data_IF_033134801864
#
_entry.id   IF_033134801864
#
_cell.length_a   1.000
_cell.length_b   1.000
_cell.length_c   1.000
_cell.angle_alpha   90.00
_cell.angle_beta   90.00
_cell.angle_gamma   90.00
#
_symmetry.space_group_name_H-M   'P 1'
#
loop_
_entity.id
_entity.type
_entity.pdbx_description
1 polymer ?
#
# COMPACT_ATOMS: atom_id res chain seq x y z
N UNK A 1 4.77 52.32 -42.61
CA UNK A 1 3.17 52.49 -42.72
C UNK A 1 2.85 50.89 -42.65
N UNK A 2 2.06 50.40 -41.90
CA UNK A 2 1.50 50.44 -40.65
C UNK A 2 1.52 48.61 -39.56
N UNK A 3 1.43 48.70 -38.37
CA UNK A 3 1.17 47.46 -37.99
C UNK A 3 -0.12 46.98 -37.62
N UNK A 4 -0.55 45.83 -37.55
CA UNK A 4 -1.88 45.54 -36.33
C UNK A 4 -1.50 43.81 -36.72
N UNK A 5 -1.54 43.07 -35.46
CA UNK A 5 -1.68 42.68 -34.61
C UNK A 5 -3.20 42.33 -33.98
N UNK A 6 -3.76 41.49 -33.82
CA UNK A 6 -4.98 40.99 -33.65
C UNK A 6 -5.40 39.35 -33.62
N UNK A 7 -5.29 39.65 -32.36
CA UNK A 7 -5.64 38.17 -31.12
C UNK A 7 -6.81 37.37 -31.79
N UNK A 8 -7.37 36.27 -31.47
CA UNK A 8 -8.65 36.16 -30.86
C UNK A 8 -8.51 34.03 -30.39
N UNK A 9 -8.48 33.87 -29.86
CA UNK A 9 -8.44 32.38 -28.79
C UNK A 9 -9.97 32.07 -28.75
N UNK A 10 -10.20 31.33 -29.23
CA UNK A 10 -11.46 30.27 -28.82
C UNK A 10 -12.21 29.05 -29.19
N UNK A 11 -11.81 28.05 -28.40
CA UNK A 11 -13.11 26.71 -28.84
C UNK A 11 -12.19 25.79 -27.58
N UNK A 12 -12.52 25.93 -25.96
CA UNK A 12 -12.20 24.70 -25.22
C UNK A 12 -13.41 25.23 -24.18
N UNK A 13 -14.34 24.27 -24.65
CA UNK A 13 -15.74 24.56 -23.38
C UNK A 13 -15.35 24.16 -22.36
N UNK A 14 -15.43 24.76 -21.21
CA UNK A 14 -15.18 23.98 -19.91
C UNK A 14 -17.01 24.27 -19.63
N UNK A 15 -16.86 23.14 -18.69
CA UNK A 15 -17.95 22.81 -17.42
C UNK A 15 -17.67 23.95 -16.38
N UNK A 16 -18.71 24.98 -16.27
CA UNK A 16 -18.65 25.28 -15.00
C UNK A 16 -19.96 25.15 -14.41
N UNK A 17 -19.77 24.89 -13.34
CA UNK A 17 -20.76 25.01 -12.43
C UNK A 17 -20.84 26.34 -11.53
N UNK A 18 -21.68 27.18 -11.83
CA UNK A 18 -22.31 28.13 -10.76
C UNK A 18 -23.48 27.88 -9.53
N UNK A 19 -23.42 28.68 -8.36
CA UNK A 19 -24.10 28.02 -7.35
C UNK A 19 -24.77 28.67 -7.06
N UNK A 20 -26.04 28.43 -6.36
CA UNK A 20 -27.17 28.83 -5.74
C UNK A 20 -27.67 27.62 -5.17
N UNK A 21 -28.83 27.74 -3.66
CA UNK A 21 -29.08 29.35 -2.84
C UNK A 21 -29.37 28.19 -1.38
N UNK A 22 -28.80 29.00 -0.47
CA UNK A 22 -28.84 28.79 1.19
C UNK A 22 -30.13 29.55 1.12
N UNK A 23 -30.36 29.25 2.23
CA UNK A 23 -31.63 29.46 3.72
C UNK A 23 -32.69 28.70 3.67
N UNK A 24 -33.20 28.19 4.76
CA UNK A 24 -33.30 28.78 6.00
C UNK A 24 -33.56 27.40 7.05
N UNK A 25 -33.49 27.21 7.99
CA UNK A 25 -33.70 26.12 9.92
C UNK A 25 -33.28 27.29 10.49
N UNK A 26 -33.78 27.87 11.32
CA UNK A 26 -33.64 28.62 12.85
C UNK A 26 -33.53 27.57 14.18
N UNK A 27 -33.15 27.42 14.95
CA UNK A 27 -32.74 27.30 16.13
C UNK A 27 -33.63 27.04 17.42
N UNK A 28 -33.49 26.19 18.33
CA UNK A 28 -33.42 25.99 19.67
C UNK A 28 -34.16 24.79 20.02
N UNK A 29 -33.65 23.89 21.56
CA UNK A 29 -34.18 23.42 21.97
C UNK A 29 -33.76 22.58 22.69
N UNK A 30 -32.67 22.74 23.77
CA UNK A 30 -32.07 22.24 24.98
C UNK A 30 -31.80 20.53 25.24
N UNK A 31 -30.41 20.49 25.80
CA UNK A 31 -30.14 19.13 26.05
C UNK A 31 -30.60 18.36 27.11
N UNK A 32 -30.97 16.84 27.25
CA UNK A 32 -31.44 15.70 27.80
C UNK A 32 -30.35 15.71 29.54
N UNK A 33 -31.44 16.00 30.26
CA UNK A 33 -30.91 15.81 31.78
C UNK A 33 -30.09 14.69 31.97
N UNK A 34 -29.43 14.73 32.80
CA UNK A 34 -28.82 13.20 33.44
C UNK A 34 -29.57 12.82 34.55
N UNK A 35 -29.77 11.35 35.19
CA UNK A 35 -30.31 11.24 36.45
C UNK A 35 -29.51 11.33 37.47
N UNK A 36 -30.69 11.81 38.36
CA UNK A 36 -29.38 12.01 40.10
C UNK A 36 -29.92 10.42 40.38
N UNK A 37 -28.88 9.45 41.19
CA UNK A 37 -29.10 8.48 41.47
C UNK A 37 -28.76 8.98 43.36
N UNK A 38 -29.99 8.23 43.80
CA UNK A 38 -29.93 8.57 45.29
C UNK A 38 -29.55 7.66 45.79
N UNK A 39 -29.05 7.73 46.84
CA UNK A 39 -28.10 6.66 47.62
C UNK A 39 -29.52 5.30 48.56
N UNK A 40 -28.40 5.05 49.35
CA UNK A 40 -29.59 4.02 50.52
C UNK A 40 -29.63 2.39 49.66
N UNK A 41 -29.22 1.13 50.65
CA UNK A 41 -28.59 1.25 51.94
C UNK A 41 -27.69 -0.46 51.58
N UNK A 42 -26.13 -0.44 52.41
CA UNK A 42 -25.78 -1.48 53.15
C UNK A 42 -26.91 -3.04 53.46
N UNK A 43 -26.06 -3.84 52.95
CA UNK A 43 -26.26 -4.81 54.08
C UNK A 43 -25.09 -6.20 53.50
N UNK A 44 -25.08 -6.44 54.60
CA UNK A 44 -23.68 -7.68 55.24
C UNK A 44 -24.10 -8.76 55.19
N UNK A 45 -23.46 -9.51 54.58
CA UNK A 45 -23.58 -11.32 55.42
C UNK A 45 -23.06 -12.16 54.57
N UNK A 46 -22.34 -13.15 55.16
CA UNK A 46 -21.02 -14.13 54.95
C UNK A 46 -21.67 -15.66 54.35
N UNK A 47 -20.56 -16.03 54.13
CA UNK A 47 -20.34 -17.03 53.21
C UNK A 47 -21.04 -18.83 53.77
N UNK A 48 -21.27 -19.78 52.41
CA UNK A 48 -21.67 -21.04 52.65
C UNK A 48 -20.97 -21.67 51.39
N UNK A 49 -20.20 -22.43 52.00
CA UNK A 49 -19.32 -23.88 50.66
C UNK A 49 -20.55 -24.86 51.25
N UNK A 50 -20.18 -25.72 50.62
CA UNK A 50 -20.43 -26.92 50.42
C UNK A 50 -20.10 -27.92 49.72
N UNK A 51 -18.93 -28.86 49.94
CA UNK A 51 -18.10 -29.86 49.17
C UNK A 51 -19.35 -31.36 49.64
N UNK A 52 -19.45 -31.97 48.70
CA UNK A 52 -19.57 -33.25 48.83
C UNK A 52 -20.04 -33.75 47.29
N UNK A 53 -18.94 -34.98 46.53
CA UNK A 53 -18.46 -36.52 47.14
C UNK A 53 -19.34 -37.15 46.26
N UNK A 54 -18.28 -37.69 45.17
CA UNK A 54 -18.41 -39.56 44.70
C UNK A 54 -19.82 -40.56 44.95
N UNK A 55 -20.11 -40.70 43.63
CA UNK A 55 -20.40 -41.99 43.50
C UNK A 55 -20.51 -42.64 42.37
N UNK A 56 -19.48 -44.31 42.79
CA UNK A 56 -18.83 -44.94 41.48
C UNK A 56 -20.04 -45.66 41.29
N UNK A 57 -20.21 -46.73 39.97
CA UNK A 57 -20.86 -47.72 39.38
C UNK A 57 -19.88 -48.03 38.36
N UNK A 58 -19.30 -49.72 38.71
CA UNK A 58 -18.45 -50.51 37.81
C UNK A 58 -19.74 -50.99 37.22
N UNK A 59 -19.79 -51.80 35.50
CA UNK A 59 -19.03 -52.39 34.97
C UNK A 59 -19.74 -52.62 33.59
N UNK A 60 -18.76 -52.98 32.67
CA UNK A 60 -18.74 -53.74 31.99
C UNK A 60 -18.06 -53.75 30.43
N UNK A 61 -17.55 -54.53 30.37
CA UNK A 61 -16.86 -54.30 28.91
C UNK A 61 -16.98 -54.82 27.70
N UNK A 62 -16.43 -54.68 26.61
CA UNK A 62 -16.12 -54.87 25.22
C UNK A 62 -15.39 -54.38 24.14
N UNK A 63 -14.75 -55.31 23.07
CA UNK A 63 -13.58 -54.87 22.75
C UNK A 63 -13.17 -53.79 21.82
N UNK A 64 -11.67 -53.50 22.14
CA UNK A 64 -10.77 -52.40 21.13
C UNK A 64 -10.72 -53.22 19.73
N UNK A 65 -11.46 -52.14 18.66
CA UNK A 65 -11.68 -52.61 17.76
C UNK A 65 -10.59 -51.43 17.18
N UNK A 66 -9.00 -52.11 16.59
CA UNK A 66 -8.15 -51.46 16.14
C UNK A 66 -8.71 -50.77 14.43
N UNK A 67 -8.66 -49.61 14.27
CA UNK A 67 -8.84 -48.41 13.27
C UNK A 67 -7.73 -49.00 12.27
N UNK A 68 -7.26 -49.72 11.44
CA UNK A 68 -6.61 -49.49 10.53
C UNK A 68 -7.08 -48.41 9.45
N UNK A 69 -6.49 -47.22 9.80
CA UNK A 69 -6.15 -45.53 8.83
C UNK A 69 -6.01 -46.13 7.34
N UNK A 70 -6.95 -46.18 6.39
CA UNK A 70 -6.95 -46.40 5.06
C UNK A 70 -5.95 -45.23 4.33
N UNK A 71 -5.04 -45.10 4.38
CA UNK A 71 -4.79 -44.08 3.50
C UNK A 71 -5.23 -43.85 2.18
N UNK A 72 -5.60 -43.11 1.92
CA UNK A 72 -6.01 -42.30 0.74
C UNK A 72 -5.29 -42.08 -0.04
N UNK A 73 -4.69 -42.58 -0.63
CA UNK A 73 -3.70 -41.28 -1.58
C UNK A 73 -4.23 -40.62 -2.73
N UNK A 74 -3.64 -39.33 -2.08
CA UNK A 74 -4.51 -38.11 -2.54
C UNK A 74 -3.79 -37.92 -4.26
N UNK A 75 -4.38 -37.61 -4.69
CA UNK A 75 -3.89 -36.99 -6.17
C UNK A 75 -3.25 -35.89 -6.24
N UNK A 76 -1.79 -36.46 -6.96
CA UNK A 76 -1.13 -35.13 -6.96
C UNK A 76 -1.32 -34.11 -7.45
N UNK A 77 -0.53 -33.20 -6.93
CA UNK A 77 -0.59 -31.56 -7.68
C UNK A 77 -0.72 -31.44 -8.49
N UNK A 78 -1.20 -30.39 -9.49
CA UNK A 78 -0.71 -30.35 -10.58
C UNK A 78 0.66 -29.60 -11.01
N UNK A 79 1.91 -30.58 -11.62
CA UNK A 79 2.81 -29.85 -11.57
C UNK A 79 2.97 -28.54 -12.39
N UNK A 80 3.56 -27.37 -11.56
CA UNK A 80 3.94 -26.44 -12.15
C UNK A 80 4.50 -26.56 -13.85
N UNK A 81 3.93 -25.83 -14.24
CA UNK A 81 4.61 -25.98 -16.17
C UNK A 81 6.02 -25.67 -16.24
N UNK A 82 6.75 -26.49 -16.74
CA UNK A 82 8.43 -26.71 -16.90
C UNK A 82 8.85 -25.41 -17.39
N UNK A 83 10.02 -24.87 -17.02
CA UNK A 83 10.04 -23.72 -17.38
C UNK A 83 10.72 -23.37 -19.01
N UNK A 84 9.63 -22.87 -19.49
CA UNK A 84 10.22 -22.24 -21.16
C UNK A 84 11.39 -21.12 -21.09
N UNK A 85 12.74 -21.75 -21.82
CA UNK A 85 13.91 -21.43 -21.66
C UNK A 85 13.67 -19.50 -21.24
N UNK A 86 15.03 -18.82 -20.73
CA UNK A 86 14.73 -17.70 -20.53
C UNK A 86 14.99 -16.39 -21.65
N UNK A 87 13.76 -16.55 -22.07
CA UNK A 87 13.31 -15.43 -22.74
C UNK A 87 13.91 -14.33 -22.02
N UNK A 88 14.92 -13.38 -22.81
CA UNK A 88 15.13 -12.54 -22.13
C UNK A 88 13.71 -11.15 -21.97
N UNK A 89 13.78 -10.28 -21.00
CA UNK A 89 12.48 -9.90 -21.25
C UNK A 89 12.93 -8.65 -22.13
N UNK A 90 12.18 -8.21 -22.60
CA UNK A 90 11.72 -7.09 -23.51
C UNK A 90 12.74 -5.75 -22.90
N UNK A 91 13.52 -5.01 -23.57
CA UNK A 91 13.63 -3.88 -23.11
C UNK A 91 12.41 -2.65 -22.65
N UNK A 92 12.37 -1.54 -22.03
CA UNK A 92 11.11 -0.73 -22.09
C UNK A 92 10.85 -0.25 -23.63
N UNK A 93 12.05 0.19 -24.62
CA UNK A 93 11.25 0.39 -25.86
C UNK A 93 11.69 -0.13 -26.32
N UNK A 94 11.10 -1.78 -26.52
CA UNK A 94 10.68 -2.73 -26.80
C UNK A 94 9.21 -2.69 -26.84
N UNK A 95 8.70 -1.93 -25.81
CA UNK A 95 7.06 -2.00 -25.42
C UNK A 95 6.62 -1.27 -26.17
N UNK A 96 5.21 -1.26 -26.95
CA UNK A 96 4.63 -2.79 -26.36
C UNK A 96 4.43 -4.10 -27.56
N UNK A 97 4.86 -4.96 -26.55
CA UNK A 97 4.75 -6.65 -27.59
C UNK A 97 3.59 -7.10 -28.01
N UNK A 98 2.29 -6.36 -27.15
CA UNK A 98 1.12 -7.27 -27.74
C UNK A 98 0.63 -5.92 -28.92
N UNK A 99 -0.24 -6.39 -29.85
CA UNK A 99 -0.66 -5.26 -30.73
C UNK A 99 -2.08 -5.07 -30.30
N UNK A 100 -2.21 -3.67 -30.59
CA UNK A 100 -3.18 -2.60 -29.82
C UNK A 100 -2.92 -2.51 -28.15
N UNK A 101 -1.84 -2.91 -27.48
CA UNK A 101 -1.75 -2.28 -26.41
C UNK A 101 -1.29 -0.78 -26.25
N UNK A 102 -1.35 0.19 -25.34
CA UNK A 102 -0.66 0.83 -24.66
C UNK A 102 0.48 1.23 -25.36
N UNK A 103 1.28 2.20 -25.80
CA UNK A 103 2.40 2.45 -26.23
C UNK A 103 3.22 2.48 -24.62
N UNK A 104 4.20 2.06 -24.94
CA UNK A 104 5.82 1.25 -23.70
C UNK A 104 4.77 0.88 -22.65
N UNK A 105 3.01 0.32 -22.84
CA UNK A 105 2.91 -1.18 -22.05
C UNK A 105 3.70 -2.37 -21.94
N UNK A 106 3.65 -3.42 -20.90
CA UNK A 106 4.31 -5.06 -20.55
C UNK A 106 2.98 -5.30 -20.96
N UNK A 107 1.82 -5.22 -21.15
CA UNK A 107 0.39 -5.55 -21.87
C UNK A 107 0.92 -7.24 -22.55
N UNK A 108 0.49 -8.54 -22.24
CA UNK A 108 0.84 -9.80 -22.69
C UNK A 108 2.62 -9.96 -22.43
N UNK A 109 3.29 -9.89 -21.67
CA UNK A 109 4.33 -9.61 -21.36
C UNK A 109 4.77 -10.94 -20.22
N UNK A 110 3.64 -11.23 -19.21
CA UNK A 110 3.60 -11.91 -17.97
C UNK A 110 2.64 -12.90 -19.03
N UNK A 111 1.95 -12.67 -19.97
CA UNK A 111 0.90 -13.43 -20.69
C UNK A 111 -0.64 -12.97 -20.59
N UNK A 112 -1.46 -13.09 -21.57
CA UNK A 112 -2.59 -12.09 -21.72
C UNK A 112 -3.43 -12.45 -20.38
N UNK A 113 -3.40 -13.22 -19.24
CA UNK A 113 -4.57 -13.58 -18.37
C UNK A 113 -3.74 -13.46 -16.95
N UNK A 114 -2.52 -12.68 -17.24
CA UNK A 114 -1.82 -12.01 -16.19
C UNK A 114 -2.80 -11.13 -14.74
N UNK A 115 -2.57 -11.29 -13.73
CA UNK A 115 -3.26 -10.67 -12.52
C UNK A 115 -1.79 -9.69 -12.08
N UNK A 116 -0.87 -9.78 -11.98
CA UNK A 116 0.18 -9.48 -10.89
C UNK A 116 1.00 -8.95 -11.76
N UNK A 117 1.40 -8.73 -12.73
CA UNK A 117 1.83 -7.90 -13.17
C UNK A 117 3.65 -7.75 -13.36
N UNK A 118 4.47 -6.98 -12.44
CA UNK A 118 5.75 -6.93 -12.54
C UNK A 118 6.46 -7.48 -11.08
N UNK A 119 4.94 -7.85 -10.13
CA UNK A 119 5.15 -9.11 -9.26
C UNK A 119 5.98 -9.98 -9.87
N UNK A 120 5.79 -10.99 -10.68
CA UNK A 120 6.38 -11.57 -11.50
C UNK A 120 7.87 -11.57 -11.94
N UNK A 121 8.63 -10.84 -11.86
CA UNK A 121 9.92 -10.49 -11.38
C UNK A 121 10.62 -11.34 -9.88
N UNK A 122 9.50 -11.43 -9.36
CA UNK A 122 9.79 -11.88 -8.10
C UNK A 122 9.52 -13.53 -8.28
N UNK A 123 10.61 -13.80 -8.43
CA UNK A 123 10.73 -15.40 -8.26
C UNK A 123 11.00 -16.16 -6.77
N UNK A 124 11.29 -17.51 -7.17
CA UNK A 124 11.57 -18.10 -5.55
C UNK A 124 13.05 -18.03 -5.87
N UNK A 125 14.09 -18.12 -6.56
CA UNK A 125 15.36 -17.62 -5.99
C UNK A 125 15.30 -16.33 -5.64
N UNK A 126 14.79 -15.66 -5.92
CA UNK A 126 14.86 -13.62 -5.66
C UNK A 126 14.32 -14.26 -4.11
N UNK A 127 13.08 -14.63 -3.90
CA UNK A 127 13.11 -14.38 -2.35
C UNK A 127 13.74 -15.45 -1.88
N UNK A 128 14.29 -16.68 -1.90
CA UNK A 128 15.80 -17.42 -1.25
C UNK A 128 16.68 -16.63 -0.79
N UNK A 129 17.40 -15.74 -2.26
CA UNK A 129 18.35 -15.14 -1.89
C UNK A 129 18.06 -13.84 -0.59
N UNK A 130 17.18 -13.57 -1.25
CA UNK A 130 17.12 -12.08 0.13
C UNK A 130 16.28 -12.48 1.30
N UNK A 131 16.38 -13.84 1.00
CA UNK A 131 16.15 -14.64 2.89
C UNK A 131 17.58 -14.53 3.79
N UNK A 132 18.45 -14.54 2.71
CA UNK A 132 20.01 -15.21 2.81
C UNK A 132 20.49 -13.72 3.41
N UNK A 133 20.16 -12.41 3.22
CA UNK A 133 20.11 -11.39 3.63
C UNK A 133 20.13 -10.83 5.42
N UNK A 134 19.12 -11.96 5.84
CA UNK A 134 19.10 -11.80 7.38
C UNK A 134 20.15 -11.88 8.30
N UNK A 135 21.07 -11.40 8.58
CA UNK A 135 21.98 -11.59 9.43
C UNK A 135 21.55 -11.30 11.58
N UNK A 136 20.97 -10.23 11.29
CA UNK A 136 20.80 -10.09 13.05
C UNK A 136 19.73 -10.04 13.56
N UNK A 137 18.47 -10.63 12.33
CA UNK A 137 17.46 -10.79 12.66
C UNK A 137 16.52 -9.38 13.41
N UNK A 138 16.95 -7.89 12.90
CA UNK A 138 16.51 -6.58 13.51
C UNK A 138 15.31 -6.73 12.42
N UNK A 139 14.34 -6.33 13.31
CA UNK A 139 12.99 -6.46 12.41
C UNK A 139 12.52 -4.84 12.15
N UNK A 140 12.25 -4.66 11.12
CA UNK A 140 11.44 -2.82 11.02
C UNK A 140 10.07 -2.71 10.56
N UNK A 141 9.03 -2.86 11.18
CA UNK A 141 7.90 -2.41 10.34
C UNK A 141 8.00 -1.53 9.69
N UNK A 142 7.08 -1.53 8.56
CA UNK A 142 7.22 -0.08 7.65
C UNK A 142 5.84 0.02 7.24
N UNK A 143 4.87 -0.48 8.33
CA UNK A 143 3.30 0.32 8.67
C UNK A 143 3.71 1.48 9.18
N UNK A 144 2.68 3.03 8.76
CA UNK A 144 2.22 3.57 9.42
C UNK A 144 1.53 3.58 10.46
N UNK A 145 1.03 4.62 10.99
CA UNK A 145 0.10 4.73 11.80
C UNK A 145 -1.71 4.71 11.13
N UNK A 146 -2.38 3.65 11.17
CA UNK A 146 -3.06 3.67 10.52
C UNK A 146 -4.85 4.59 10.47
N UNK A 147 -4.45 5.57 11.42
CA UNK A 147 -5.23 6.62 11.80
C UNK A 147 -4.16 8.12 11.62
N UNK A 148 -3.33 7.76 10.90
CA UNK A 148 -2.63 8.90 10.00
C UNK A 148 -2.71 8.69 8.71
N UNK A 149 -2.55 9.83 7.81
CA UNK A 149 -2.52 11.50 8.41
C UNK A 149 -4.09 11.58 8.47
N UNK A 150 -4.08 12.69 9.70
CA UNK A 150 -5.26 12.97 10.37
C UNK A 150 -5.35 14.75 10.53
N UNK A 151 -5.48 15.35 9.84
CA UNK A 151 -6.93 15.21 8.85
C UNK A 151 -6.19 14.08 7.54
N UNK A 152 -7.20 13.35 6.88
CA UNK A 152 -6.76 12.40 6.14
C UNK A 152 -7.36 13.61 4.37
N UNK A 153 -6.07 12.77 3.57
CA UNK A 153 -5.84 13.21 1.92
C UNK A 153 -6.59 12.89 1.32
N UNK A 154 -6.94 13.49 0.15
CA UNK A 154 -7.41 12.68 -1.77
C UNK A 154 -9.27 12.49 -1.13
N UNK A 155 -10.15 13.24 -0.56
CA UNK A 155 -11.10 12.94 0.57
C UNK A 155 -11.48 11.79 0.97
N UNK A 156 -10.14 10.88 1.67
CA UNK A 156 -10.11 10.10 2.50
C UNK A 156 -10.01 10.11 3.86
N UNK A 157 -10.40 9.63 4.85
CA UNK A 157 -10.36 9.86 6.32
C UNK A 157 -9.81 8.87 6.76
N UNK A 158 -8.89 8.85 8.41
CA UNK A 158 -9.03 7.85 9.48
C UNK A 158 -9.86 7.13 9.42
N UNK A 159 -10.06 5.62 9.88
CA UNK A 159 -11.44 4.93 10.23
C UNK A 159 -11.51 5.11 11.60
N UNK A 160 -12.88 4.95 11.66
CA UNK A 160 -13.21 5.44 13.29
C UNK A 160 -13.24 3.81 13.68
N UNK A 161 -12.65 3.82 14.83
CA UNK A 161 -12.10 2.50 15.96
C UNK A 161 -13.31 2.54 16.96
N UNK A 162 -14.02 1.53 17.04
CA UNK A 162 -15.05 1.45 18.42
C UNK A 162 -14.74 -0.20 18.94
N UNK A 163 -14.10 0.22 20.41
CA UNK A 163 -13.72 -1.22 20.94
C UNK A 163 -15.03 -1.28 21.80
N UNK A 164 -15.39 -2.67 21.91
CA UNK A 164 -16.87 -3.17 22.68
C UNK A 164 -16.69 -4.13 23.31
N UNK A 165 -17.17 -4.71 24.34
CA UNK A 165 -16.89 -6.02 25.08
C UNK A 165 -18.22 -6.95 25.13
N UNK A 166 -17.50 -8.55 25.65
CA UNK A 166 -18.67 -9.36 25.27
C UNK A 166 -18.54 -10.03 26.86
N UNK A 167 -19.62 -11.13 27.14
CA UNK A 167 -19.32 -12.05 28.35
C UNK A 167 -18.97 -11.54 29.75
N UNK A 168 -20.04 -10.25 29.88
CA UNK A 168 -19.43 -9.70 30.85
C UNK A 168 -18.39 -9.03 31.00
N UNK A 169 -17.62 -8.37 29.91
CA UNK A 169 -15.90 -7.64 30.21
C UNK A 169 -15.08 -8.13 29.67
N UNK A 170 -15.16 -9.97 29.62
CA UNK A 170 -13.83 -11.04 29.71
C UNK A 170 -13.39 -10.93 28.66
N UNK A 171 -14.21 -10.76 27.27
CA UNK A 171 -13.68 -10.28 25.86
C UNK A 171 -13.64 -8.87 25.33
N UNK A 172 -13.25 -8.57 24.60
CA UNK A 172 -12.78 -7.21 23.81
C UNK A 172 -12.85 -7.35 22.54
N UNK A 173 -13.67 -6.85 21.45
CA UNK A 173 -13.63 -6.59 20.38
C UNK A 173 -13.60 -5.36 19.29
N UNK A 174 -13.70 -5.22 18.46
CA UNK A 174 -13.41 -3.95 17.70
C UNK A 174 -14.15 -4.15 16.55
N UNK A 175 -14.28 -3.03 15.99
CA UNK A 175 -15.16 -2.70 14.64
C UNK A 175 -14.35 -1.60 13.72
N UNK A 176 -13.77 -1.70 12.64
CA UNK A 176 -13.42 -0.26 12.29
C UNK A 176 -14.34 -0.03 10.83
N UNK A 177 -14.71 1.16 11.18
CA UNK A 177 -15.70 1.85 10.25
C UNK A 177 -14.46 3.25 9.16
N UNK A 178 -15.16 2.65 7.77
CA UNK A 178 -15.29 4.07 6.82
C UNK A 178 -13.47 3.30 6.66
N UNK A 179 -13.30 2.11 6.50
CA UNK A 179 -11.71 1.77 6.65
C UNK A 179 -11.60 1.51 4.74
N UNK A 180 -10.35 2.77 4.39
CA UNK A 180 -9.79 3.03 3.16
C UNK A 180 -8.35 2.04 3.01
N UNK A 181 -8.29 0.91 2.25
CA UNK A 181 -7.08 0.46 2.57
C UNK A 181 -5.93 1.30 1.80
N UNK A 182 -6.20 2.84 1.62
CA UNK A 182 -5.44 3.60 0.71
C UNK A 182 -5.30 4.70 1.92
N UNK A 183 -5.77 4.63 2.83
CA UNK A 183 -5.53 5.80 4.35
C UNK A 183 -4.42 6.17 4.78
N UNK A 184 -3.63 5.07 4.44
CA UNK A 184 -2.21 5.08 5.28
C UNK A 184 -1.18 4.13 4.82
N UNK A 185 -0.35 3.73 5.37
CA UNK A 185 0.67 2.78 4.72
C UNK A 185 0.27 1.94 3.61
N UNK A 186 0.23 1.68 2.29
CA UNK A 186 -0.51 0.95 1.82
C UNK A 186 0.73 0.52 0.13
N UNK A 187 -0.41 -0.41 -0.36
CA UNK A 187 -0.62 -0.98 -1.54
C UNK A 187 -1.40 -0.45 -2.78
N UNK A 188 -0.79 0.53 -3.78
CA UNK A 188 -1.85 0.35 -4.54
C UNK A 188 -1.60 -0.75 -5.91
N UNK A 189 -2.70 -1.56 -5.69
CA UNK A 189 -2.83 -2.64 -6.86
C UNK A 189 -3.09 -2.19 -8.51
N UNK A 190 -2.99 -2.88 -9.14
CA UNK A 190 -3.85 -2.78 -10.52
C UNK A 190 -5.12 -2.22 -10.94
N UNK A 191 -6.18 -2.43 -10.17
CA UNK A 191 -7.14 -1.89 -10.07
C UNK A 191 -7.32 -0.43 -9.89
N UNK A 192 -5.62 -0.06 -9.42
CA UNK A 192 -5.90 1.22 -8.82
C UNK A 192 -6.20 2.39 -9.95
N UNK A 193 -5.62 2.34 -11.01
CA UNK A 193 -4.63 3.04 -11.85
C UNK A 193 -5.27 3.07 -13.53
N UNK A 194 -5.98 3.03 -14.48
CA UNK A 194 -6.29 2.46 -15.83
C UNK A 194 -5.19 3.46 -16.64
N UNK A 195 -4.83 2.76 -17.91
CA UNK A 195 -4.20 3.12 -18.57
C UNK A 195 -5.18 4.23 -19.75
N UNK A 196 -4.81 5.49 -19.55
CA UNK A 196 -5.44 6.44 -20.74
C UNK A 196 -5.91 5.98 -21.94
N UNK A 197 -7.90 5.59 -21.87
CA UNK A 197 -7.88 5.85 -22.98
C UNK A 197 -7.87 3.54 -24.11
N UNK A 198 -7.03 3.19 -22.64
CA UNK A 198 -7.29 1.79 -23.37
C UNK A 198 -8.00 0.24 -22.19
N UNK A 199 -7.99 1.15 -20.63
CA UNK A 199 -9.13 0.01 -19.73
C UNK A 199 -7.43 0.19 -18.59
N UNK A 200 -7.88 -0.97 -17.91
CA UNK A 200 -6.54 -1.18 -16.48
C UNK A 200 -5.78 -2.00 -17.11
N UNK A 201 -4.73 -2.85 -16.43
CA UNK A 201 -3.80 -3.60 -16.87
C UNK A 201 -4.59 -5.00 -17.16
N UNK A 202 -3.25 -4.73 -18.71
CA UNK A 202 -3.70 -5.88 -19.62
C UNK A 202 -5.29 -6.29 -19.77
N UNK A 203 -6.03 -4.88 -20.40
CA UNK A 203 -7.53 -4.64 -20.48
C UNK A 203 -8.59 -4.82 -20.03
N UNK A 204 -8.49 -5.10 -18.89
CA UNK A 204 -9.61 -5.00 -17.87
C UNK A 204 -9.95 -3.87 -18.47
N UNK A 205 -11.88 -3.87 -18.00
CA UNK A 205 -12.41 -2.52 -18.18
C UNK A 205 -13.24 -2.22 -16.99
N UNK A 206 -13.36 -0.50 -17.06
CA UNK A 206 -13.91 -0.16 -16.13
C UNK A 206 -15.14 -0.96 -15.01
N UNK A 207 -16.05 -1.39 -15.55
CA UNK A 207 -17.01 -2.20 -15.45
C UNK A 207 -16.46 -3.62 -14.80
N UNK A 208 -15.72 -4.43 -15.13
CA UNK A 208 -15.34 -5.15 -14.55
C UNK A 208 -14.10 -5.42 -12.76
N UNK A 209 -13.66 -4.02 -12.93
CA UNK A 209 -12.68 -3.74 -11.93
C UNK A 209 -13.51 -2.99 -10.64
N UNK A 210 -14.73 -2.24 -11.15
CA UNK A 210 -15.91 -1.91 -10.02
C UNK A 210 -17.04 -2.49 -10.08
N UNK A 211 -16.74 -3.75 -10.95
CA UNK A 211 -17.73 -5.12 -10.10
C UNK A 211 -17.61 -5.30 -8.62
N UNK A 212 -18.49 -5.48 -8.00
CA UNK A 212 -18.08 -5.67 -6.55
C UNK A 212 -17.70 -7.61 -6.66
N UNK A 213 -16.75 -7.83 -5.71
CA UNK A 213 -16.11 -8.90 -5.47
C UNK A 213 -15.10 -9.58 -5.93
N UNK A 214 -15.11 -10.80 -6.42
CA UNK A 214 -13.37 -11.19 -7.12
C UNK A 214 -13.39 -10.89 -8.64
N UNK A 215 -12.30 -11.05 -9.12
CA UNK A 215 -12.44 -10.63 -10.86
C UNK A 215 -11.06 -10.33 -10.91
N UNK A 216 -11.01 -9.63 -11.97
CA UNK A 216 -9.55 -9.36 -13.06
C UNK A 216 -9.25 -8.12 -11.68
N UNK A 217 -7.99 -8.61 -11.80
CA UNK A 217 -6.74 -7.59 -11.04
C UNK A 217 -7.09 -7.64 -9.64
N UNK A 218 -8.08 -7.57 -8.73
CA UNK A 218 -8.23 -8.00 -6.97
C UNK A 218 -7.01 -8.57 -6.52
N UNK A 219 -7.23 -7.91 -5.03
CA UNK A 219 -6.09 -8.04 -4.41
C UNK A 219 -6.05 -10.16 -3.93
N UNK A 220 -7.44 -10.32 -3.85
CA UNK A 220 -7.41 -11.69 -4.09
C UNK A 220 -5.87 -12.73 -4.92
N UNK A 221 -5.93 -11.80 -5.82
CA UNK A 221 -4.49 -12.69 -6.69
C UNK A 221 -3.60 -12.43 -6.03
N UNK A 222 -2.70 -11.01 -5.46
CA UNK A 222 -1.73 -11.21 -4.47
C UNK A 222 -1.61 -11.76 -3.25
N UNK A 223 -2.41 -11.72 -2.66
CA UNK A 223 -3.04 -12.51 -1.43
C UNK A 223 -2.61 -14.37 -1.41
N UNK A 224 -3.38 -14.96 -2.40
CA UNK A 224 -2.86 -15.97 -2.92
C UNK A 224 -1.01 -16.11 -2.71
N UNK A 225 -0.59 -15.48 -3.28
CA UNK A 225 0.90 -15.25 -3.78
C UNK A 225 1.81 -14.58 -2.53
N UNK A 226 1.24 -14.02 -1.95
CA UNK A 226 2.47 -13.24 -1.06
C UNK A 226 3.29 -12.27 -1.66
N UNK A 227 4.13 -11.76 -0.99
CA UNK A 227 5.41 -10.83 -1.43
C UNK A 227 6.15 -11.27 -0.26
N UNK A 228 7.53 -12.01 -0.79
CA UNK A 228 8.65 -11.91 -0.57
C UNK A 228 9.86 -11.53 -1.38
N UNK A 229 10.62 -10.69 -1.23
CA UNK A 229 11.59 -10.18 -2.04
C UNK A 229 12.45 -9.62 -1.20
N UNK A 230 13.40 -9.41 -2.37
CA UNK A 230 14.77 -8.58 -1.64
C UNK A 230 14.06 -7.05 -1.86
N UNK A 231 14.50 -6.72 -0.53
CA UNK A 231 13.85 -4.94 -1.13
C UNK A 231 15.42 -4.22 -0.83
N UNK A 232 15.60 -2.98 -1.57
CA UNK A 232 16.68 -2.12 -1.72
C UNK A 232 15.81 -0.25 -1.11
N UNK A 233 16.79 -0.10 0.02
CA UNK A 233 16.26 1.61 0.30
C UNK A 233 17.14 2.29 -0.35
N UNK A 234 16.57 3.25 -1.06
CA UNK A 234 17.67 4.45 -1.61
C UNK A 234 16.83 5.74 -0.62
N UNK A 235 17.93 6.17 0.33
CA UNK A 235 17.77 7.35 1.42
C UNK A 235 17.62 8.29 0.86
N UNK A 236 17.02 8.84 -0.34
CA UNK A 236 16.98 10.36 -1.28
C UNK A 236 17.40 11.50 0.15
N UNK A 237 16.60 11.39 0.75
CA UNK A 237 16.21 12.32 2.23
C UNK A 237 17.53 12.69 2.88
N UNK A 238 18.33 11.46 3.34
CA UNK A 238 19.47 11.25 3.99
C UNK A 238 20.24 11.60 3.30
N UNK A 239 20.63 11.12 2.04
CA UNK A 239 21.83 12.01 0.59
C UNK A 239 21.54 13.08 0.80
N UNK A 240 20.65 14.16 0.28
CA UNK A 240 20.57 15.37 0.14
C UNK A 240 20.87 16.25 1.59
N UNK A 241 20.00 15.30 2.87
CA UNK A 241 21.25 15.80 3.82
C UNK A 241 21.90 16.36 4.17
N UNK A 242 22.68 15.32 4.07
CA UNK A 242 24.48 15.02 4.09
C UNK A 242 25.24 15.97 3.14
N UNK A 243 24.00 16.61 2.27
CA UNK A 243 25.09 17.23 0.75
C UNK A 243 24.50 18.75 0.99
N UNK A 244 24.17 19.12 2.21
CA UNK A 244 23.40 20.65 2.48
C UNK A 244 22.48 21.03 1.64
N UNK A 245 21.76 19.74 0.99
CA UNK A 245 21.07 20.29 0.24
C UNK A 245 19.24 19.34 -0.10
N UNK A 246 19.15 19.81 1.28
CA UNK A 246 17.63 18.85 1.85
C UNK A 246 16.49 20.13 1.27
N UNK A 247 15.52 19.28 0.14
CA UNK A 247 14.48 20.17 0.30
C UNK A 247 13.14 20.64 1.52
N UNK A 248 12.09 21.43 0.95
CA UNK A 248 10.94 21.18 1.94
C UNK A 248 10.09 19.79 1.82
N UNK A 249 10.23 19.06 2.63
CA UNK A 249 9.18 17.68 2.74
C UNK A 249 8.06 17.93 2.30
N UNK A 250 7.45 19.09 2.22
CA UNK A 250 6.48 19.67 1.76
C UNK A 250 5.65 20.07 0.66
N UNK A 251 6.98 20.79 -0.24
CA UNK A 251 6.57 21.37 -1.60
C UNK A 251 7.48 19.89 -2.42
N UNK A 252 7.25 20.49 -4.21
CA UNK A 252 7.59 19.54 -4.89
C UNK A 252 9.27 19.79 -5.07
N UNK A 253 9.80 18.35 -5.19
CA UNK A 253 11.12 18.16 -5.51
C UNK A 253 11.31 16.69 -6.24
N UNK A 254 11.83 17.08 -7.35
CA UNK A 254 12.30 15.94 -7.93
C UNK A 254 13.17 15.02 -8.07
N UNK A 255 12.43 13.81 -7.87
CA UNK A 255 13.78 12.39 -7.97
C UNK A 255 13.68 12.08 -9.00
N UNK A 256 14.35 12.28 -9.86
CA UNK A 256 14.48 11.12 -11.04
C UNK A 256 15.31 10.06 -11.14
N UNK A 257 15.32 9.38 -12.43
CA UNK A 257 16.07 8.40 -12.19
C UNK A 257 17.73 8.68 -12.21
N UNK A 258 18.59 10.04 -12.88
CA UNK A 258 19.93 9.94 -12.22
C UNK A 258 20.35 10.55 -10.76
N UNK A 259 18.68 11.07 -10.03
CA UNK A 259 19.10 10.82 -8.68
C UNK A 259 18.98 9.61 -8.09
N UNK A 260 18.37 8.89 -7.94
CA UNK A 260 18.04 7.62 -7.65
C UNK A 260 19.43 6.77 -7.82
N UNK A 261 20.00 6.36 -9.22
CA UNK A 261 21.29 5.67 -9.91
C UNK A 261 22.79 6.41 -8.54
N UNK A 262 22.48 7.63 -8.73
CA UNK A 262 23.70 8.47 -7.75
C UNK A 262 23.58 7.81 -5.76
N UNK A 263 22.46 7.99 -5.97
CA UNK A 263 22.07 7.85 -4.31
C UNK A 263 22.36 5.94 -4.24
N UNK A 264 21.95 5.32 -5.06
CA UNK A 264 22.54 3.76 -5.13
C UNK A 264 24.01 3.52 -5.13
N UNK A 265 24.58 4.34 -5.49
CA UNK A 265 26.30 4.33 -5.95
C UNK A 265 26.60 4.93 -4.68
N UNK A 266 26.32 5.85 -4.03
CA UNK A 266 26.82 6.06 -2.93
C UNK A 266 26.64 5.42 -2.05
N UNK A 267 25.28 4.97 -1.63
CA UNK A 267 24.84 3.86 -0.60
C UNK A 267 25.76 2.32 -0.86
N UNK A 268 26.22 2.57 -2.37
CA UNK A 268 27.26 0.93 -2.41
C UNK A 268 26.45 -0.08 -2.74
N UNK A 269 24.90 0.07 -3.26
CA UNK A 269 23.45 -0.85 -3.63
C UNK A 269 23.68 -0.86 -5.37
N UNK A 270 23.70 -2.30 -5.80
CA UNK A 270 23.03 -2.32 -7.26
C UNK A 270 21.57 -2.93 -7.05
N UNK A 271 21.18 -2.25 -8.16
CA UNK A 271 19.89 -2.85 -8.25
C UNK A 271 19.83 -3.88 -9.03
N UNK A 272 18.70 -5.05 -9.03
CA UNK A 272 18.74 -6.23 -9.71
C UNK A 272 17.52 -6.75 -9.52
N UNK A 273 16.89 -7.64 -10.79
CA UNK A 273 15.76 -7.95 -11.27
C UNK A 273 15.12 -8.99 -9.64
N UNK A 274 13.95 -8.52 -9.97
CA UNK A 274 12.99 -9.12 -8.48
C UNK A 274 12.85 -8.18 -7.17
N UNK A 275 13.86 -7.00 -7.51
CA UNK A 275 13.86 -6.29 -6.26
C UNK A 275 12.36 -4.91 -6.21
N UNK A 276 11.98 -4.82 -4.60
CA UNK A 276 11.28 -4.27 -4.38
C UNK A 276 11.86 -2.54 -3.96
N UNK A 277 11.90 -1.68 -4.56
CA UNK A 277 13.08 -0.42 -4.49
C UNK A 277 12.18 0.65 -3.18
N UNK A 278 13.07 0.89 -1.99
CA UNK A 278 12.10 2.10 -1.07
C UNK A 278 12.61 3.20 -1.13
N UNK A 279 12.01 4.06 -1.35
CA UNK A 279 12.82 5.42 -1.83
C UNK A 279 11.74 6.37 -0.04
N UNK A 280 12.95 6.81 0.59
CA UNK A 280 12.92 7.70 1.50
C UNK A 280 13.15 9.15 1.17
N UNK A 281 12.36 9.95 1.49
CA UNK A 281 11.45 11.37 0.95
C UNK A 281 11.46 11.82 1.84
N UNK A 282 11.53 11.26 3.39
CA UNK A 282 11.40 11.79 4.56
C UNK A 282 10.15 12.69 5.09
N UNK A 283 9.27 12.55 4.10
CA UNK A 283 7.54 12.92 4.34
C UNK A 283 6.68 12.73 5.40
N UNK A 284 6.94 11.57 5.56
CA UNK A 284 5.73 10.74 6.75
C UNK A 284 7.12 11.41 8.28
N UNK A 285 8.23 11.26 8.05
CA UNK A 285 9.01 11.68 9.61
C UNK A 285 8.80 13.03 9.82
N UNK A 286 8.47 14.23 8.55
CA UNK A 286 8.23 15.51 8.51
C UNK A 286 6.86 16.07 9.41
N UNK A 287 5.94 15.56 8.53
CA UNK A 287 4.52 15.21 9.13
C UNK A 287 4.07 14.81 10.69
N UNK A 288 5.08 14.07 10.92
CA UNK A 288 4.98 13.51 12.52
C UNK A 288 5.78 14.45 13.34
N UNK A 289 6.25 15.24 12.64
CA UNK A 289 7.06 16.47 13.79
C UNK A 289 5.84 17.80 13.26
N UNK A 290 5.06 17.81 12.69
CA UNK A 290 3.67 18.89 12.64
C UNK A 290 2.64 18.39 13.88
N UNK A 291 2.44 20.12 14.44
CA UNK A 291 1.10 20.36 15.04
C UNK A 291 0.01 20.18 14.29
N UNK A 292 -0.82 20.04 15.14
CA UNK A 292 -2.42 19.78 14.41
C UNK A 292 -2.65 20.95 13.59
N UNK A 293 -2.63 22.19 14.05
CA UNK A 293 -2.71 23.33 13.15
C UNK A 293 -1.88 23.13 11.63
N UNK A 294 -1.26 22.66 12.02
CA UNK A 294 -0.19 22.49 10.18
C UNK A 294 -0.71 21.33 9.33
N UNK A 295 -1.02 20.30 9.75
CA UNK A 295 -1.52 18.99 9.78
C UNK A 295 -2.87 19.53 9.02
N UNK A 296 -3.78 20.57 10.03
CA UNK A 296 -5.00 20.99 9.35
C UNK A 296 -4.80 21.79 7.89
N UNK A 297 -3.69 22.38 7.73
CA UNK A 297 -3.44 23.29 7.28
C UNK A 297 -2.82 22.45 5.38
N UNK A 298 -2.51 21.49 5.41
CA UNK A 298 -1.82 20.70 4.81
C UNK A 298 -3.32 19.88 3.73
N UNK A 299 -3.84 19.44 4.62
CA UNK A 299 -5.37 18.64 4.20
C UNK A 299 -6.44 19.95 3.70
N UNK A 300 -6.46 20.62 4.30
CA UNK A 300 -7.07 21.52 3.59
C UNK A 300 -6.85 22.29 2.26
N UNK A 301 -5.18 21.81 1.77
CA UNK A 301 -4.92 22.38 0.45
C UNK A 301 -5.37 20.89 -0.40
N UNK A 302 -6.36 20.24 0.05
CA UNK A 302 -6.44 19.04 -0.87
C UNK A 302 -5.23 17.85 -1.31
N UNK A 303 -4.80 18.46 -2.18
CA UNK A 303 -2.93 17.51 -2.03
C UNK A 303 -2.07 18.16 -1.27
N UNK A 304 -1.41 17.00 -0.50
CA UNK A 304 -0.30 18.02 -0.15
C UNK A 304 0.91 17.80 -1.01
N UNK A 305 1.78 18.77 -0.77
CA UNK A 305 2.95 19.14 -1.82
C UNK A 305 3.88 17.75 -1.15
N UNK A 306 5.26 17.45 -2.07
CA UNK A 306 6.06 16.27 -1.46
C UNK A 306 7.14 16.34 -2.26
N UNK A 307 8.10 15.68 -1.95
CA UNK A 307 9.77 15.30 -3.25
C UNK A 307 8.87 14.01 -3.20
N UNK A 308 8.86 13.62 -4.51
CA UNK A 308 9.34 12.46 -5.21
C UNK A 308 9.48 12.03 -6.64
N UNK A 309 8.92 10.83 -6.76
CA UNK A 309 9.25 10.28 -7.91
C UNK A 309 8.86 11.25 -8.87
N UNK A 310 9.32 11.78 -9.82
CA UNK A 310 8.95 12.20 -11.47
C UNK A 310 9.74 12.11 -12.85
N UNK A 311 9.19 12.08 -14.20
CA UNK A 311 9.84 12.14 -14.92
C UNK A 311 9.77 11.03 -16.19
N UNK A 312 9.54 11.18 -17.34
CA UNK A 312 9.71 9.93 -18.30
C UNK A 312 11.02 9.10 -18.13
N UNK A 313 11.85 9.24 -17.65
CA UNK A 313 12.81 8.56 -17.59
C UNK A 313 12.42 7.09 -16.27
N UNK A 314 11.58 7.71 -15.47
CA UNK A 314 11.48 6.81 -14.26
C UNK A 314 10.88 5.40 -14.89
N UNK A 315 9.92 5.25 -15.31
CA UNK A 315 9.26 4.20 -16.15
C UNK A 315 9.97 3.20 -16.54
N UNK A 316 11.46 3.65 -17.48
CA UNK A 316 11.87 3.24 -18.38
C UNK A 316 13.09 2.42 -17.23
N UNK A 317 13.41 3.47 -16.54
CA UNK A 317 14.24 2.87 -14.96
C UNK A 317 13.84 1.73 -14.60
N UNK A 318 13.22 1.88 -14.19
CA UNK A 318 12.29 0.56 -13.12
C UNK A 318 11.90 -0.40 -13.86
N UNK A 319 11.40 -0.53 -15.19
CA UNK A 319 11.49 -2.00 -15.71
C UNK A 319 12.84 -2.29 -16.44
N UNK A 320 13.33 -1.75 -16.86
CA UNK A 320 15.08 -1.91 -17.44
C UNK A 320 15.61 -2.63 -16.56
N UNK A 321 15.73 -2.47 -14.99
CA UNK A 321 16.34 -2.72 -13.49
C UNK A 321 15.73 -3.96 -13.22
N UNK A 322 14.35 -4.28 -13.92
CA UNK A 322 13.50 -5.30 -13.36
C UNK A 322 12.81 -5.40 -12.19
N UNK A 323 12.62 -3.66 -11.56
CA UNK A 323 12.07 -3.61 -10.36
C UNK A 323 10.30 -4.16 -10.14
N UNK A 324 10.37 -4.87 -9.49
CA UNK A 324 8.66 -5.56 -9.19
C UNK A 324 7.70 -4.77 -8.64
N UNK A 325 8.03 -4.29 -7.88
CA UNK A 325 7.54 -2.63 -7.23
C UNK A 325 8.03 -1.86 -6.60
N UNK A 326 7.78 -1.00 -6.68
CA UNK A 326 8.48 0.71 -5.66
C UNK A 326 6.99 1.18 -4.69
N UNK A 327 8.14 1.39 -3.02
CA UNK A 327 7.15 2.16 -1.96
C UNK A 327 8.19 3.05 -1.96
N UNK A 328 7.60 4.40 -1.15
CA UNK A 328 7.76 5.55 -0.64
C UNK A 328 7.05 6.40 0.42
N UNK A 329 7.40 7.16 1.20
CA UNK A 329 7.01 7.27 2.43
C UNK A 329 6.35 8.62 2.38
N UNK A 330 6.15 9.20 1.00
CA UNK A 330 5.46 10.23 0.56
C UNK A 330 3.70 9.55 0.22
N UNK A 331 2.63 10.84 0.15
CA UNK A 331 1.12 10.72 0.00
C UNK A 331 0.84 10.53 -1.49
N UNK A 332 2.07 9.92 -2.38
CA UNK A 332 1.15 9.64 -3.59
C UNK A 332 2.49 9.47 -4.62
N UNK A 333 3.46 8.68 -4.25
CA UNK A 333 4.59 8.29 -4.99
C UNK A 333 5.45 9.63 -5.48
N UNK A 334 4.47 9.92 -6.32
CA UNK A 334 5.36 11.01 -7.35
C UNK A 334 5.50 12.60 -6.78
N UNK A 335 6.62 13.12 -7.61
CA UNK A 335 6.52 14.61 -6.84
C UNK A 335 5.25 15.41 -6.80
N UNK A 336 4.62 16.46 -5.74
CA UNK A 336 3.76 17.17 -5.98
C UNK A 336 3.98 18.33 -5.85
N UNK A 337 3.66 19.82 -6.22
CA UNK A 337 3.38 21.05 -5.27
C UNK A 337 1.73 21.06 -4.81
N UNK A 338 1.85 21.99 -3.54
CA UNK A 338 0.77 22.15 -2.88
C UNK A 338 -0.52 22.58 -3.70
N UNK A 339 -0.95 21.95 -3.20
CA UNK A 339 -2.23 22.28 -4.12
C UNK A 339 -2.63 22.15 -5.54
N UNK A 340 -1.47 21.34 -6.27
CA UNK A 340 -1.42 20.90 -7.63
C UNK A 340 -2.43 19.73 -7.98
N UNK A 341 -3.37 19.94 -8.88
CA UNK A 341 -4.10 18.80 -9.13
C UNK A 341 -3.96 18.54 -10.51
N UNK A 342 -3.85 16.68 -10.35
CA UNK A 342 -3.73 15.67 -11.70
C UNK A 342 -2.60 15.43 -12.70
N UNK A 343 -1.89 15.87 -12.22
CA UNK A 343 0.04 15.41 -12.78
C UNK A 343 -0.04 13.70 -12.18
N UNK A 344 -0.72 12.75 -12.48
CA UNK A 344 -0.91 11.40 -12.13
C UNK A 344 -0.10 10.34 -13.18
N UNK A 345 0.68 11.27 -13.59
CA UNK A 345 1.43 10.41 -15.24
C UNK A 345 2.47 9.53 -14.79
N UNK A 346 2.64 9.37 -13.55
CA UNK A 346 3.62 7.90 -13.32
C UNK A 346 1.72 6.74 -12.95
N UNK A 347 1.51 7.22 -11.84
CA UNK A 347 0.28 6.20 -11.56
C UNK A 347 0.01 5.67 -13.20
N UNK A 348 -0.44 6.30 -13.79
CA UNK A 348 -0.61 5.67 -15.13
C UNK A 348 0.53 5.00 -15.75
N UNK A 349 1.20 5.35 -16.16
CA UNK A 349 2.42 4.53 -16.69
C UNK A 349 2.83 3.11 -15.69
N UNK A 350 3.23 3.42 -14.40
CA UNK A 350 3.38 2.32 -13.17
C UNK A 350 2.34 1.48 -13.23
N UNK A 351 1.51 1.84 -12.85
CA UNK A 351 0.09 0.74 -13.02
C UNK A 351 -1.06 0.38 -14.23
N UNK A 352 -1.37 1.66 -15.01
CA UNK A 352 -2.27 1.17 -15.64
C UNK A 352 -1.11 0.34 -16.59
N UNK A 353 -0.22 0.77 -17.20
CA UNK A 353 1.11 0.15 -18.37
C UNK A 353 1.52 -0.72 -18.13
N UNK A 354 2.29 -0.68 -17.30
CA UNK A 354 3.42 -1.60 -16.63
C UNK A 354 3.21 -2.33 -15.95
N UNK A 355 1.67 -2.78 -15.10
CA UNK A 355 1.49 -3.43 -14.34
C UNK A 355 2.24 -3.44 -13.35
N UNK A 356 2.98 -2.40 -12.34
CA UNK A 356 3.57 -2.02 -11.57
C UNK A 356 3.25 -1.63 -10.04
N UNK A 357 3.06 -2.44 -9.35
CA UNK A 357 2.91 -1.81 -7.42
C UNK A 357 3.55 -0.44 -7.59
N UNK A 358 2.76 0.20 -6.27
CA UNK A 358 3.19 1.13 -6.30
C UNK A 358 3.04 1.27 -4.28
N UNK A 359 3.62 1.56 -3.86
CA UNK A 359 3.50 1.81 -1.94
C UNK A 359 3.88 3.20 -1.96
N UNK A 360 2.85 3.61 -0.75
CA UNK A 360 2.75 5.09 -0.57
C UNK A 360 2.59 4.93 1.05
N UNK A 361 2.90 6.21 1.37
CA UNK A 361 3.22 6.39 3.28
C UNK A 361 3.81 5.59 3.90
N UNK A 362 4.96 4.86 3.50
CA UNK A 362 5.87 3.57 4.26
C UNK A 362 6.22 4.60 5.04
N UNK A 363 6.69 3.72 6.43
CA UNK A 363 7.84 4.53 7.58
C UNK A 363 8.63 4.00 7.57
N UNK A 364 9.19 4.54 6.72
CA UNK A 364 11.04 3.84 6.07
C UNK A 364 11.96 4.62 7.39
N UNK A 365 11.76 5.82 8.15
CA UNK A 365 12.66 6.70 9.00
C UNK A 365 13.69 5.14 10.20
N UNK A 366 12.84 4.65 10.63
CA UNK A 366 13.80 3.37 11.38
C UNK A 366 14.43 2.51 10.40
N UNK A 367 14.29 1.79 9.40
CA UNK A 367 14.98 1.36 8.78
C UNK A 367 16.02 1.92 8.09
N UNK A 368 16.09 3.12 7.92
CA UNK A 368 17.10 4.26 6.91
C UNK A 368 18.21 4.78 8.11
N UNK A 369 17.90 4.95 9.28
CA UNK A 369 18.55 5.41 10.34
C UNK A 369 19.36 4.08 10.40
N UNK A 370 19.11 2.59 10.55
CA UNK A 370 19.65 1.59 10.91
C UNK A 370 20.36 1.10 9.44
N UNK A 371 19.73 1.23 8.69
CA UNK A 371 20.87 1.23 7.19
C UNK A 371 21.92 2.43 7.28
N UNK A 372 22.08 3.57 8.19
CA UNK A 372 22.98 4.48 7.79
C UNK A 372 23.87 4.11 8.62
N UNK A 373 23.55 3.19 10.23
CA UNK A 373 24.46 3.37 10.71
C UNK A 373 25.31 1.65 10.55
N UNK A 374 25.11 1.33 10.04
CA UNK A 374 26.13 0.22 9.03
C UNK A 374 26.49 -0.21 7.65
N UNK A 375 26.05 0.76 6.97
CA UNK A 375 25.87 0.80 5.25
C UNK A 375 25.03 -0.27 4.60
N UNK A 376 24.55 -1.09 5.07
CA UNK A 376 23.82 -2.06 4.85
C UNK A 376 21.95 -1.83 4.33
N UNK A 377 22.12 -1.16 3.04
CA UNK A 377 20.51 -0.89 2.67
C UNK A 377 20.02 -1.82 1.76
N UNK A 378 20.23 -2.92 2.04
CA UNK A 378 19.59 -4.36 1.55
C UNK A 378 18.98 -4.92 2.22
N UNK A 379 17.78 -5.27 2.13
CA UNK A 379 17.14 -6.18 2.92
C UNK A 379 15.81 -7.23 2.89
N UNK A 380 15.31 -8.28 3.43
CA UNK A 380 14.80 -9.24 3.25
C UNK A 380 13.37 -8.32 3.60
N UNK A 381 12.25 -8.24 2.74
CA UNK A 381 11.27 -7.89 2.69
C UNK A 381 10.16 -9.16 2.83
N UNK A 382 9.30 -8.85 3.71
CA UNK A 382 7.85 -9.02 3.59
C UNK A 382 6.83 -8.78 3.15
N UNK A 383 5.77 -9.04 2.38
CA UNK A 383 4.49 -8.06 2.98
C UNK A 383 3.11 -9.07 2.76
N UNK A 384 1.92 -8.78 3.39
CA UNK A 384 0.92 -9.92 3.43
C UNK A 384 -0.19 -9.21 2.56
N UNK A 385 -0.24 -9.24 1.71
CA UNK A 385 -1.99 -8.06 1.39
C UNK A 385 -3.28 -9.13 1.66
N UNK A 386 -3.96 -7.92 2.27
CA UNK A 386 -5.19 -8.42 2.82
C UNK A 386 -5.75 -9.34 2.02
N UNK A 387 -6.58 -10.37 2.10
CA UNK A 387 -7.25 -11.30 1.33
C UNK A 387 -8.51 -10.62 0.99
N UNK A 388 -8.90 -9.59 0.72
CA UNK A 388 -9.90 -9.17 0.22
C UNK A 388 -10.64 -9.07 -1.11
N UNK A 389 -11.41 -9.94 -1.77
CA UNK A 389 -11.48 -10.08 -2.91
C UNK A 389 -12.35 -8.83 -3.55
N UNK A 390 -11.50 -8.52 -4.94
CA UNK A 390 -11.90 -7.71 -5.58
C UNK A 390 -11.54 -5.97 -5.29
N UNK A 391 -10.52 -6.26 -4.08
CA UNK A 391 -10.09 -4.92 -3.23
C UNK A 391 -8.84 -3.75 -4.13
N UNK A 392 -9.06 -2.54 -4.51
CA UNK A 392 -7.84 -2.06 -5.55
C UNK A 392 -6.35 -1.86 -5.08
N UNK A 393 -6.41 -2.01 -3.55
CA UNK A 393 -5.26 -2.22 -2.81
C UNK A 393 -5.74 -2.60 -1.61
N UNK A 394 -4.47 -3.05 -0.53
CA UNK A 394 -4.18 -3.47 0.62
C UNK A 394 -3.53 -2.37 1.91
N UNK A 395 -3.82 -2.24 2.90
CA UNK A 395 -2.36 -1.69 4.00
C UNK A 395 -1.34 -2.38 3.13
N UNK A 396 0.10 -1.93 3.36
CA UNK A 396 1.46 -2.42 3.29
C UNK A 396 1.09 -4.08 3.65
N UNK A 397 1.44 -3.82 5.02
CA UNK A 397 1.30 -5.19 5.78
C UNK A 397 2.85 -5.25 6.07
N UNK A 398 3.77 -4.45 5.89
CA UNK A 398 5.11 -5.12 5.21
C UNK A 398 5.95 -4.65 6.60
N UNK A 399 7.03 -5.82 6.21
CA UNK A 399 8.08 -5.81 7.68
C UNK A 399 9.86 -5.80 6.52
N UNK A 400 10.30 -5.12 6.89
CA UNK A 400 12.02 -5.38 6.47
C UNK A 400 12.59 -6.14 7.60
N UNK A 401 13.56 -7.13 7.44
CA UNK A 401 14.08 -8.00 7.96
C UNK A 401 15.82 -7.77 7.56
N UNK A 402 16.56 -7.74 8.33
CA UNK A 402 17.98 -7.40 8.08
C UNK A 402 18.79 -8.17 9.05
#
# INVERSE_FOLDING_TARGET
MGAHAGDVARRARGLRLEPGDLRAVGDAGRPPRRPRVHGVARARAHPGGLAGSHGHARRAGRPRRAHRAARRRGAPAPALPRRRGAVSRPRFDELPVRPGAPARSSWGVFGDDDQVGTLNFIEPRHARAAAALVRDGDVHPLNWDLTLPAPGFFGRHPPSHTLFSKFDGNVVDDRLDGFYPQGSSQWDGLRHFAAAGHGFYNGATLEEVTTPGPGPLGMEHWARRGIAARAVLLDVAGALAREGAAPDPFDRFVIDAPLLERVAAAQGVELREGDVLLVRTGWVEAYAALGDDARAALAAAGRPGSPGLYGDTIPRFLWDHGIAAVAADNPALEAAAPGDGADLSLHEALIGRLGMPLGELWALAGLAQACAADGRYEMFLTSAPMHLPGASGTPANAIAVR
#
